data_IF_772232127858
#
_entry.id   IF_772232127858
#
_cell.length_a   1.000
_cell.length_b   1.000
_cell.length_c   1.000
_cell.angle_alpha   90.00
_cell.angle_beta   90.00
_cell.angle_gamma   90.00
#
_symmetry.space_group_name_H-M   'P 1'
#
loop_
_entity.id
_entity.type
_entity.pdbx_description
1 polymer ?
#
# COMPACT_ATOMS: atom_id res chain seq x y z
N UNK A 1 -14.12 -16.61 24.87
CA UNK A 1 -14.60 -14.81 25.04
C UNK A 1 -14.91 -14.96 23.12
N UNK A 2 -16.11 -14.52 23.30
CA UNK A 2 -16.55 -14.33 21.63
C UNK A 2 -16.36 -13.17 21.64
N UNK A 3 -15.04 -12.62 20.13
CA UNK A 3 -14.64 -11.33 20.20
C UNK A 3 -16.37 -10.46 19.03
N UNK A 4 -16.19 -9.40 19.86
CA UNK A 4 -17.61 -8.76 19.02
C UNK A 4 -17.06 -8.68 17.45
N UNK A 5 -18.37 -8.74 16.46
CA UNK A 5 -17.72 -8.76 15.20
C UNK A 5 -17.22 -7.43 14.81
N UNK A 6 -15.95 -7.71 13.79
CA UNK A 6 -15.71 -6.13 13.75
C UNK A 6 -16.79 -5.27 12.22
N UNK A 7 -17.09 -4.49 12.89
CA UNK A 7 -18.05 -3.19 12.41
C UNK A 7 -17.19 -3.01 11.00
N UNK A 8 -17.84 -3.09 10.10
CA UNK A 8 -17.74 -3.33 8.86
C UNK A 8 -17.85 -1.86 8.15
N UNK A 9 -17.13 -0.77 7.89
CA UNK A 9 -17.25 0.47 7.31
C UNK A 9 -17.34 0.33 6.14
N UNK A 10 -18.76 0.95 5.48
CA UNK A 10 -18.96 1.04 4.01
C UNK A 10 -19.56 2.33 3.57
N UNK A 11 -18.40 3.58 2.95
CA UNK A 11 -19.01 5.10 2.61
C UNK A 11 -20.09 5.03 1.62
N UNK A 12 -21.22 5.39 1.29
CA UNK A 12 -22.26 6.07 0.32
C UNK A 12 -21.74 6.98 -0.72
N UNK A 13 -21.50 6.77 -1.35
CA UNK A 13 -21.30 7.53 -2.70
C UNK A 13 -21.74 7.47 -3.83
N UNK A 14 -22.25 8.80 -4.54
CA UNK A 14 -23.47 9.09 -5.57
C UNK A 14 -23.09 8.82 -6.95
N UNK A 15 -21.36 8.67 -7.35
CA UNK A 15 -20.80 8.44 -8.50
C UNK A 15 -20.07 7.11 -8.61
N UNK A 16 -19.67 6.85 -9.94
CA UNK A 16 -18.24 5.99 -10.50
C UNK A 16 -17.08 6.33 -9.82
N UNK A 17 -16.96 7.82 -10.41
CA UNK A 17 -16.08 8.83 -10.02
C UNK A 17 -15.41 8.96 -8.48
N UNK A 18 -16.26 9.01 -7.72
CA UNK A 18 -16.33 8.92 -5.86
C UNK A 18 -15.76 7.79 -5.55
N UNK A 19 -16.58 6.86 -6.04
CA UNK A 19 -15.82 5.32 -5.82
C UNK A 19 -15.08 4.89 -6.04
N UNK A 20 -14.58 5.49 -6.87
CA UNK A 20 -13.35 4.69 -7.70
C UNK A 20 -12.19 5.72 -6.74
N UNK A 21 -12.22 7.39 -6.13
CA UNK A 21 -11.37 8.25 -5.76
C UNK A 21 -11.34 7.56 -4.44
N UNK A 22 -12.68 7.24 -3.74
CA UNK A 22 -12.86 6.16 -2.07
C UNK A 22 -11.81 4.92 -2.44
N UNK A 23 -12.25 4.20 -3.31
CA UNK A 23 -11.48 2.51 -3.65
C UNK A 23 -9.90 2.83 -3.56
N UNK A 24 -9.56 3.62 -4.52
CA UNK A 24 -7.68 4.59 -4.47
C UNK A 24 -7.42 4.56 -2.89
N UNK A 25 -8.27 5.37 -2.24
CA UNK A 25 -7.54 5.97 -0.98
C UNK A 25 -7.99 4.82 -0.21
N UNK A 26 -7.76 4.01 0.11
CA UNK A 26 -8.34 2.56 0.79
C UNK A 26 -6.72 2.48 1.21
N UNK A 27 -6.43 2.96 2.42
CA UNK A 27 -5.43 2.43 2.75
C UNK A 27 -5.23 1.44 3.77
N UNK A 28 -6.32 1.89 5.08
CA UNK A 28 -6.83 1.36 5.92
C UNK A 28 -8.13 1.71 7.18
N UNK A 29 -9.01 1.25 6.88
CA UNK A 29 -10.12 1.83 7.57
C UNK A 29 -11.91 1.44 7.36
N UNK A 30 -11.86 1.25 6.48
CA UNK A 30 -13.58 0.96 5.21
C UNK A 30 -13.42 -0.50 4.57
N UNK A 31 -14.53 -1.30 4.64
CA UNK A 31 -14.42 -2.95 3.77
C UNK A 31 -15.02 -2.41 1.86
N UNK A 32 -15.22 -1.40 1.94
CA UNK A 32 -15.30 -1.12 0.16
C UNK A 32 -16.37 -0.03 0.42
N UNK A 33 -16.93 0.14 -0.74
CA UNK A 33 -17.89 1.54 -1.03
C UNK A 33 -19.38 0.72 -1.59
N UNK A 34 -20.60 1.60 -1.10
CA UNK A 34 -21.52 1.66 -1.39
C UNK A 34 -21.70 2.29 -2.31
N UNK A 35 -22.38 2.48 -4.27
CA UNK A 35 -22.94 3.40 -4.74
C UNK A 35 -24.23 3.33 -4.98
N UNK A 36 -24.59 4.65 -4.32
CA UNK A 36 -25.59 5.16 -4.74
C UNK A 36 -26.24 5.60 -5.97
N UNK A 37 -26.82 5.08 -6.94
CA UNK A 37 -27.54 5.74 -8.21
C UNK A 37 -28.68 5.15 -8.77
N UNK A 38 -29.55 5.90 -9.24
CA UNK A 38 -30.88 5.41 -10.45
C UNK A 38 -30.05 5.21 -12.13
N UNK A 39 -28.72 5.64 -12.13
CA UNK A 39 -28.21 5.21 -13.34
C UNK A 39 -27.52 4.21 -13.68
N UNK A 40 -28.06 2.87 -14.73
CA UNK A 40 -27.49 1.65 -14.76
C UNK A 40 -26.27 2.36 -15.39
N UNK A 41 -25.88 3.46 -16.24
CA UNK A 41 -24.27 3.55 -16.28
C UNK A 41 -22.98 3.49 -15.77
N UNK A 42 -23.87 4.56 -14.45
CA UNK A 42 -22.80 4.58 -13.15
C UNK A 42 -22.56 3.39 -12.85
N UNK A 43 -23.12 2.31 -12.70
CA UNK A 43 -22.72 0.70 -12.33
C UNK A 43 -22.07 0.02 -13.33
N UNK A 44 -22.30 0.13 -14.30
CA UNK A 44 -21.49 -0.55 -15.38
C UNK A 44 -19.82 0.06 -15.57
N UNK A 45 -20.26 1.37 -15.21
CA UNK A 45 -19.06 2.25 -15.57
C UNK A 45 -17.62 1.58 -13.89
N UNK A 46 -18.31 1.89 -13.19
CA UNK A 46 -17.47 1.29 -11.66
C UNK A 46 -17.42 -0.29 -11.63
N UNK A 47 -17.86 -0.94 -12.52
CA UNK A 47 -17.83 -2.55 -12.39
C UNK A 47 -16.44 -2.86 -13.41
N UNK A 48 -16.71 -2.32 -14.84
CA UNK A 48 -15.54 -1.79 -15.50
C UNK A 48 -14.11 -1.56 -14.66
N UNK A 49 -14.22 -0.16 -13.99
CA UNK A 49 -12.94 -0.16 -13.37
C UNK A 49 -12.83 -0.85 -12.29
N UNK A 50 -13.19 -1.65 -11.37
CA UNK A 50 -13.08 -2.86 -10.52
C UNK A 50 -12.19 -3.69 -11.15
N UNK A 51 -13.10 -4.17 -11.98
CA UNK A 51 -12.36 -5.13 -13.30
C UNK A 51 -11.44 -4.37 -13.64
N UNK A 52 -10.81 -3.57 -14.47
CA UNK A 52 -9.90 -3.69 -14.84
C UNK A 52 -8.85 -3.57 -13.52
N UNK A 53 -9.06 -3.15 -12.46
CA UNK A 53 -7.89 -3.00 -11.33
C UNK A 53 -7.84 -4.42 -11.00
N UNK A 54 -9.35 -5.28 -11.26
CA UNK A 54 -8.77 -6.71 -10.48
C UNK A 54 -8.08 -7.40 -11.81
N UNK A 55 -8.01 -6.78 -13.18
CA UNK A 55 -7.13 -7.54 -13.97
C UNK A 55 -5.57 -6.93 -14.23
N UNK A 56 -5.76 -5.80 -13.46
CA UNK A 56 -4.11 -5.57 -13.14
C UNK A 56 -3.50 -6.01 -12.41
N UNK A 57 -3.80 -7.09 -11.64
CA UNK A 57 -3.34 -7.87 -10.37
C UNK A 57 -1.67 -8.00 -10.23
N UNK A 58 -1.09 -7.72 -9.56
CA UNK A 58 0.24 -7.90 -9.23
C UNK A 58 1.54 -8.11 -10.46
N UNK A 59 1.15 -7.18 -11.61
CA UNK A 59 1.83 -6.71 -12.78
C UNK A 59 2.76 -5.12 -12.39
N UNK A 60 2.27 -5.02 -11.52
CA UNK A 60 2.90 -3.97 -11.03
C UNK A 60 4.15 -4.18 -9.78
N UNK A 61 4.13 -5.74 -9.81
CA UNK A 61 5.46 -6.49 -8.93
C UNK A 61 6.24 -6.03 -9.82
N UNK A 62 7.39 -4.71 -9.44
CA UNK A 62 8.67 -4.20 -10.29
C UNK A 62 9.83 -5.56 -10.15
N UNK A 63 10.12 -6.54 -11.52
CA UNK A 63 10.91 -7.72 -10.41
C UNK A 63 12.18 -7.15 -10.39
N UNK A 64 12.43 -7.91 -8.99
CA UNK A 64 13.90 -7.76 -8.30
C UNK A 64 14.87 -8.13 -8.98
N UNK A 65 15.67 -7.11 -9.18
CA UNK A 65 17.36 -7.57 -9.55
C UNK A 65 18.06 -7.26 -8.59
N UNK A 66 19.27 -7.98 -8.35
CA UNK A 66 20.01 -8.66 -7.64
C UNK A 66 21.20 -6.89 -7.71
N UNK A 67 21.44 -5.91 -7.13
CA UNK A 67 23.02 -5.27 -7.04
C UNK A 67 23.80 -5.50 -6.30
N UNK A 68 25.02 -4.79 -6.86
CA UNK A 68 26.23 -4.91 -6.10
C UNK A 68 26.69 -3.83 -5.38
N UNK A 69 27.24 -3.46 -4.33
CA UNK A 69 27.82 -2.87 -3.51
C UNK A 69 29.51 -2.35 -4.55
N UNK A 70 29.18 -1.55 -5.11
CA UNK A 70 30.51 -0.94 -6.00
C UNK A 70 31.57 0.05 -5.25
N UNK A 71 31.34 0.49 -3.91
CA UNK A 71 32.10 1.24 -2.96
C UNK A 71 31.25 1.97 -1.94
N UNK A 72 32.19 2.64 -1.50
CA UNK A 72 31.67 3.42 0.04
C UNK A 72 32.19 4.73 -0.06
N UNK A 73 31.48 5.73 0.29
CA UNK A 73 31.84 6.81 0.19
C UNK A 73 31.19 8.08 1.70
N UNK A 74 32.10 8.25 2.03
CA UNK A 74 32.28 8.70 3.62
C UNK A 74 31.07 10.10 3.41
N UNK A 75 29.93 10.64 3.99
CA UNK A 75 28.99 11.47 4.00
C UNK A 75 30.12 12.66 4.34
N UNK A 76 30.26 13.62 3.44
CA UNK A 76 31.09 14.73 4.06
C UNK A 76 30.08 15.61 4.89
N UNK A 77 30.42 15.65 6.36
CA UNK A 77 29.75 16.48 7.06
C UNK A 77 28.88 15.65 8.73
N UNK A 78 28.38 16.19 9.29
CA UNK A 78 27.18 15.98 10.21
C UNK A 78 26.24 15.84 9.96
N UNK A 79 25.34 14.79 9.85
CA UNK A 79 24.03 14.75 9.87
C UNK A 79 23.25 13.98 11.39
N UNK A 80 22.41 14.23 11.65
CA UNK A 80 21.52 13.73 12.88
C UNK A 80 21.28 12.19 12.66
N UNK A 81 21.56 11.78 13.89
CA UNK A 81 21.57 10.31 13.69
C UNK A 81 20.31 9.72 14.75
N UNK A 82 19.65 9.16 14.01
CA UNK A 82 18.42 8.95 14.88
C UNK A 82 17.95 7.19 14.74
N UNK A 83 18.12 6.83 15.96
CA UNK A 83 17.71 4.93 15.77
C UNK A 83 15.92 4.57 15.85
N UNK A 84 15.50 4.24 14.82
CA UNK A 84 14.68 3.69 14.36
C UNK A 84 14.25 2.40 14.63
N UNK A 85 13.32 1.91 15.63
CA UNK A 85 13.08 0.52 16.11
C UNK A 85 11.64 0.02 15.69
N UNK A 86 11.39 -0.86 14.75
CA UNK A 86 10.10 -1.40 14.69
C UNK A 86 9.85 -2.86 14.73
N UNK A 87 10.72 -3.37 15.43
CA UNK A 87 10.44 -5.00 15.71
C UNK A 87 9.11 -5.26 16.36
N UNK A 88 8.87 -4.34 16.94
CA UNK A 88 7.00 -4.78 17.92
C UNK A 88 6.31 -4.20 16.88
N UNK A 89 6.87 -3.51 16.01
CA UNK A 89 5.11 -3.09 15.17
C UNK A 89 4.89 -3.64 13.57
N UNK A 90 6.50 -3.97 13.07
CA UNK A 90 6.41 -4.97 12.10
C UNK A 90 5.56 -6.82 11.83
N UNK A 91 4.88 -6.77 10.75
CA UNK A 91 4.32 -8.11 10.74
C UNK A 91 5.81 -9.11 9.97
N UNK A 92 5.73 -10.29 9.64
CA UNK A 92 6.46 -10.88 8.68
C UNK A 92 6.38 -10.23 6.78
N UNK A 93 7.49 -10.04 6.39
CA UNK A 93 7.24 -9.63 5.26
C UNK A 93 7.18 -8.27 5.17
N UNK A 94 6.98 -7.27 5.96
CA UNK A 94 7.06 -5.99 6.16
C UNK A 94 8.62 -5.40 6.39
N UNK A 95 8.25 -4.26 5.97
CA UNK A 95 10.10 -3.21 6.03
C UNK A 95 9.73 -1.99 5.73
N UNK A 96 11.03 -1.14 5.76
CA UNK A 96 10.56 0.85 5.72
C UNK A 96 10.99 0.64 4.65
N UNK A 97 10.47 1.61 3.42
CA UNK A 97 11.23 2.24 2.60
C UNK A 97 12.02 3.65 3.25
N UNK A 98 13.00 3.65 2.90
CA UNK A 98 14.55 4.28 3.18
C UNK A 98 15.16 4.89 1.96
N UNK A 99 14.78 6.60 2.18
CA UNK A 99 15.58 7.10 0.77
C UNK A 99 15.13 8.41 0.86
N UNK A 100 15.26 9.32 -0.67
CA UNK A 100 15.05 10.13 -1.06
C UNK A 100 13.34 10.13 -1.59
N UNK A 101 12.23 10.50 -1.31
CA UNK A 101 11.04 10.46 -2.16
C UNK A 101 11.56 11.28 -3.82
N UNK A 102 12.17 12.00 -4.31
CA UNK A 102 12.56 12.88 -5.14
C UNK A 102 14.23 11.89 -5.88
N UNK A 103 14.53 11.11 -5.42
CA UNK A 103 15.71 10.27 -6.17
C UNK A 103 15.62 8.79 -6.32
N UNK A 104 14.89 7.97 -5.39
CA UNK A 104 14.64 7.42 -4.83
C UNK A 104 14.37 6.57 -3.34
N UNK A 105 14.05 5.36 -3.08
CA UNK A 105 13.89 4.44 -1.76
C UNK A 105 14.72 3.35 -1.97
N UNK A 106 15.07 2.84 -0.73
CA UNK A 106 15.19 2.05 -0.81
C UNK A 106 14.38 1.08 0.62
N UNK A 107 13.98 -0.12 0.31
CA UNK A 107 13.45 -1.52 1.07
C UNK A 107 14.05 -1.99 1.95
N UNK A 108 14.22 -1.06 3.00
CA UNK A 108 14.88 -2.36 3.89
C UNK A 108 14.18 -3.23 4.52
N UNK A 109 14.14 -4.70 4.40
CA UNK A 109 13.10 -5.65 5.09
C UNK A 109 13.40 -5.81 6.25
N UNK A 110 12.36 -6.00 7.31
CA UNK A 110 12.49 -6.85 8.74
C UNK A 110 13.19 -7.98 8.46
N UNK A 111 14.42 -8.15 9.39
CA UNK A 111 14.45 -9.80 9.68
C UNK A 111 13.32 -10.69 10.12
N UNK A 112 12.04 -10.71 10.54
CA UNK A 112 11.41 -11.12 11.30
C UNK A 112 11.11 -12.72 10.08
N UNK A 113 11.41 -12.82 9.35
CA UNK A 113 11.14 -14.03 7.93
C UNK A 113 12.60 -14.79 8.23
N UNK A 114 12.68 -16.30 8.90
CA UNK A 114 13.71 -16.89 8.68
C UNK A 114 14.31 -17.42 6.79
N UNK A 115 15.16 -16.56 6.79
CA UNK A 115 15.85 -16.73 5.53
C UNK A 115 16.15 -18.03 5.22
N UNK A 116 15.49 -19.38 4.33
CA UNK A 116 15.62 -20.58 4.31
C UNK A 116 16.74 -20.38 3.21
#
# INVERSE_FOLDING_TARGET
>A
QQQPASAQLLPVVASAAEAGAMLAALEAGTAGVVLRTGSGSEVRTLCASVASAAAAGDEDRLPLSTAKVTGLTPLPGTGDRVCVDLACLMTPGEGLLVGSFASGLFLAHSECEESA
#
